data_IF_715348050725
#
_entry.id   IF_715348050725
#
_cell.length_a   1.000
_cell.length_b   1.000
_cell.length_c   1.000
_cell.angle_alpha   90.00
_cell.angle_beta   90.00
_cell.angle_gamma   90.00
#
_symmetry.space_group_name_H-M   'P 1'
#
loop_
_entity.id
_entity.type
_entity.pdbx_description
1 polymer ?
#
# COMPACT_ATOMS: atom_id res chain seq x y z
N UNK A 1 -52.46 -33.45 12.89
CA UNK A 1 -51.53 -32.19 13.76
C UNK A 1 -50.04 -31.63 12.98
N UNK A 2 -49.91 -30.72 12.70
CA UNK A 2 -48.67 -30.03 13.07
C UNK A 2 -47.79 -30.51 12.48
N UNK A 3 -47.08 -30.46 11.64
CA UNK A 3 -45.66 -29.13 11.38
C UNK A 3 -44.44 -29.73 12.09
N UNK A 4 -43.47 -29.86 11.51
CA UNK A 4 -42.89 -29.16 11.10
C UNK A 4 -41.15 -29.64 10.44
N UNK A 5 -40.78 -29.66 9.36
CA UNK A 5 -39.78 -28.79 7.97
C UNK A 5 -38.48 -28.94 9.05
N UNK A 6 -38.06 -29.19 7.39
CA UNK A 6 -36.31 -28.68 7.20
C UNK A 6 -35.54 -27.89 8.29
N UNK A 7 -34.17 -28.44 8.07
CA UNK A 7 -33.54 -27.38 7.06
C UNK A 7 -32.14 -28.68 7.06
N UNK A 8 -31.67 -28.80 5.68
CA UNK A 8 -29.80 -29.43 5.06
C UNK A 8 -29.59 -27.64 5.09
N UNK A 9 -28.63 -27.29 5.84
CA UNK A 9 -28.03 -26.05 6.39
C UNK A 9 -26.35 -26.28 5.58
N UNK A 10 -26.51 -26.44 4.72
CA UNK A 10 -24.81 -26.44 4.13
C UNK A 10 -23.85 -25.60 5.10
N UNK A 11 -22.87 -25.74 5.60
CA UNK A 11 -22.11 -24.79 6.02
C UNK A 11 -21.43 -24.02 5.01
N UNK A 12 -21.97 -22.75 5.01
CA UNK A 12 -21.74 -22.11 3.78
C UNK A 12 -20.28 -21.53 4.05
N UNK A 13 -19.47 -21.85 3.02
CA UNK A 13 -18.01 -21.62 2.93
C UNK A 13 -17.97 -19.80 3.31
N UNK A 14 -17.26 -19.26 4.42
CA UNK A 14 -16.75 -18.26 5.01
C UNK A 14 -16.42 -17.44 3.43
N UNK A 15 -17.30 -17.09 2.54
CA UNK A 15 -17.19 -16.19 1.64
C UNK A 15 -17.65 -14.61 2.43
N UNK A 16 -16.09 -13.86 2.52
CA UNK A 16 -16.24 -13.45 3.36
C UNK A 16 -15.23 -11.84 3.22
N UNK A 17 -15.66 -10.93 2.25
CA UNK A 17 -14.47 -10.00 1.41
C UNK A 17 -13.15 -10.39 1.41
N UNK A 18 -13.15 -10.80 -0.06
CA UNK A 18 -11.99 -10.91 -1.02
C UNK A 18 -11.86 -9.12 -0.95
N UNK A 19 -10.33 -9.43 -0.16
CA UNK A 19 -9.80 -7.54 -0.54
C UNK A 19 -9.67 -7.58 -2.40
N UNK A 20 -10.54 -6.31 -2.16
CA UNK A 20 -10.72 -5.99 -3.37
C UNK A 20 -9.24 -5.33 -3.87
N UNK A 21 -8.39 -5.58 -4.95
CA UNK A 21 -7.30 -4.99 -5.11
C UNK A 21 -6.11 -5.74 -5.50
N UNK A 22 -5.14 -5.02 -5.92
CA UNK A 22 -3.67 -6.16 -6.36
C UNK A 22 -3.20 -5.83 -4.93
N UNK A 23 -2.29 -7.27 -4.35
CA UNK A 23 -1.77 -7.49 -3.67
C UNK A 23 -0.07 -7.27 -3.97
N UNK A 24 0.54 -7.20 -3.63
CA UNK A 24 2.14 -7.09 -4.03
C UNK A 24 2.22 -7.48 -2.49
N UNK A 25 3.85 -8.43 -2.69
CA UNK A 25 4.86 -8.17 -1.44
C UNK A 25 6.19 -7.66 -2.05
N UNK A 26 6.22 -6.92 -1.37
CA UNK A 26 7.56 -5.94 -1.63
C UNK A 26 8.35 -5.80 -0.51
N UNK A 27 9.89 -5.63 -0.87
CA UNK A 27 10.92 -5.34 -0.12
C UNK A 27 11.07 -4.13 0.68
N UNK A 28 11.40 -3.73 1.67
CA UNK A 28 11.38 -2.45 2.74
C UNK A 28 13.24 -1.97 2.02
N UNK A 29 13.11 -0.73 1.72
CA UNK A 29 14.48 -0.32 1.86
C UNK A 29 14.76 0.37 3.70
N UNK A 30 15.71 -0.82 3.83
CA UNK A 30 16.14 -0.70 4.94
C UNK A 30 16.66 0.54 5.71
N UNK A 31 16.80 1.14 4.81
CA UNK A 31 17.70 2.46 5.67
C UNK A 31 17.32 3.89 5.90
N UNK A 32 16.06 3.62 4.87
CA UNK A 32 15.18 4.76 5.23
C UNK A 32 13.95 4.10 6.20
N UNK A 33 13.53 3.15 6.76
CA UNK A 33 12.99 2.81 7.68
C UNK A 33 14.06 2.83 9.04
N UNK A 34 15.30 2.48 9.26
CA UNK A 34 16.13 2.77 10.01
C UNK A 34 16.17 4.05 10.23
N UNK A 35 16.39 5.18 9.24
CA UNK A 35 16.07 6.32 9.47
C UNK A 35 14.53 7.09 10.60
N UNK A 36 13.52 6.07 9.69
CA UNK A 36 12.29 6.65 10.27
C UNK A 36 12.03 5.96 11.55
N UNK A 37 12.70 4.93 11.92
CA UNK A 37 12.87 4.55 13.55
C UNK A 37 13.29 5.35 14.74
N UNK A 38 14.45 6.53 14.19
CA UNK A 38 14.88 7.41 15.17
C UNK A 38 14.18 8.84 14.70
N UNK A 39 13.00 8.71 13.99
CA UNK A 39 12.39 10.47 13.36
C UNK A 39 11.07 10.17 14.80
N UNK A 40 10.54 10.94 15.47
CA UNK A 40 9.58 10.95 16.46
C UNK A 40 8.47 11.57 15.44
N UNK A 41 8.18 10.25 15.61
CA UNK A 41 6.32 10.66 14.93
C UNK A 41 6.20 10.24 12.91
N UNK A 42 7.56 9.29 12.65
CA UNK A 42 7.57 8.92 11.45
C UNK A 42 7.21 7.66 11.52
N UNK A 43 6.64 6.97 10.10
CA UNK A 43 6.06 6.00 10.03
C UNK A 43 6.73 4.71 10.24
N UNK A 44 7.32 4.01 10.42
CA UNK A 44 8.75 2.61 10.37
C UNK A 44 7.99 1.22 10.83
N UNK A 45 8.60 0.20 10.27
CA UNK A 45 8.39 -1.06 10.37
C UNK A 45 9.08 -1.42 11.51
N UNK A 46 9.27 -2.40 12.37
CA UNK A 46 10.36 -2.94 13.71
C UNK A 46 11.25 -3.33 12.50
N UNK A 47 12.68 -3.01 13.68
CA UNK A 47 13.85 -3.30 13.42
C UNK A 47 14.35 -4.72 12.31
N UNK A 48 14.68 -4.76 11.08
CA UNK A 48 14.77 -6.13 11.24
C UNK A 48 13.26 -6.89 9.85
N UNK A 49 12.82 -6.05 9.65
CA UNK A 49 11.75 -6.44 8.95
C UNK A 49 12.51 -5.88 7.38
N UNK A 50 12.35 -6.87 6.43
CA UNK A 50 12.78 -6.98 5.19
C UNK A 50 11.74 -6.65 3.84
N UNK A 51 10.66 -7.16 4.20
CA UNK A 51 9.53 -7.42 3.57
C UNK A 51 7.99 -7.07 4.02
N UNK A 52 7.27 -6.57 3.16
CA UNK A 52 5.72 -6.22 3.88
C UNK A 52 4.82 -6.05 2.73
N UNK A 53 3.64 -6.20 3.09
CA UNK A 53 2.38 -6.36 1.88
C UNK A 53 2.14 -5.10 1.42
N UNK A 54 1.62 -4.77 0.41
CA UNK A 54 1.02 -3.82 0.11
C UNK A 54 0.07 -3.94 -1.03
N UNK A 55 -1.29 -2.73 -0.70
CA UNK A 55 -2.52 -3.69 -1.61
C UNK A 55 -2.44 -2.27 -2.36
N UNK A 56 -2.74 -2.13 -3.96
CA UNK A 56 -3.13 -1.53 -4.67
C UNK A 56 -4.59 -2.01 -4.99
N UNK A 57 -5.72 -0.63 -4.59
CA UNK A 57 -6.97 -0.90 -4.70
C UNK A 57 -7.53 0.63 -5.25
N UNK A 58 -8.17 1.11 -6.22
CA UNK A 58 -8.87 1.91 -6.79
C UNK A 58 -8.04 2.91 -6.80
N UNK A 59 -6.89 3.02 -6.89
CA UNK A 59 -5.83 4.10 -7.29
C UNK A 59 -5.25 4.20 -5.91
N UNK A 60 -5.71 3.68 -4.91
CA UNK A 60 -5.44 3.84 -3.38
C UNK A 60 -4.19 2.79 -2.86
N UNK A 61 -3.16 2.85 -1.95
CA UNK A 61 -1.97 1.96 -1.73
C UNK A 61 -2.69 2.11 -0.27
N UNK A 62 -2.66 0.54 0.49
CA UNK A 62 -2.87 0.08 1.87
C UNK A 62 -1.72 -0.64 2.17
N UNK A 63 -0.82 -0.17 3.03
CA UNK A 63 0.15 -1.02 3.84
C UNK A 63 0.01 -1.11 5.56
N UNK A 64 -0.62 -2.53 5.77
CA UNK A 64 -1.01 -2.68 6.86
C UNK A 64 -0.30 -2.59 8.10
N UNK A 65 0.55 -3.03 7.67
CA UNK A 65 1.87 -3.47 9.01
C UNK A 65 2.99 -1.93 9.17
N UNK A 66 2.59 -0.61 7.97
CA UNK A 66 3.60 0.07 8.26
C UNK A 66 3.14 1.43 9.44
N UNK A 67 3.97 1.42 10.76
CA UNK A 67 3.30 1.70 11.72
C UNK A 67 2.51 1.27 12.90
N UNK A 68 1.69 1.61 13.65
CA UNK A 68 1.02 1.63 14.45
C UNK A 68 -0.58 0.72 13.77
N UNK A 69 -1.29 1.85 13.34
CA UNK A 69 -2.37 1.74 12.39
C UNK A 69 -2.34 1.55 10.80
N UNK A 70 -1.10 0.67 10.36
CA UNK A 70 -0.81 1.04 8.70
C UNK A 70 -0.86 2.51 8.32
N UNK A 71 -0.99 1.91 7.12
CA UNK A 71 -0.74 3.18 6.19
C UNK A 71 -1.99 3.05 5.04
N UNK A 72 -2.58 4.41 4.94
CA UNK A 72 -3.40 4.46 3.51
C UNK A 72 -3.46 5.72 2.82
N UNK A 73 -2.99 5.91 1.73
CA UNK A 73 -2.55 7.07 0.61
C UNK A 73 -3.66 7.51 -0.13
N UNK A 74 -2.83 9.10 -0.59
CA UNK A 74 -4.58 9.40 -1.25
C UNK A 74 -4.54 8.88 -2.51
N UNK A 75 -5.75 9.21 -3.06
CA UNK A 75 -6.23 8.41 -4.09
C UNK A 75 -5.42 9.16 -5.16
N UNK A 76 -4.58 8.42 -5.55
CA UNK A 76 -3.54 9.23 -6.95
C UNK A 76 -4.33 8.94 -8.44
N UNK A 77 -3.13 10.05 -8.95
CA UNK A 77 -3.95 9.67 -10.61
C UNK A 77 -3.02 8.75 -11.21
N UNK A 78 -3.67 8.69 -12.08
CA UNK A 78 -2.51 7.95 -13.61
C UNK A 78 -2.17 9.14 -14.27
N UNK A 79 -0.67 9.14 -14.16
CA UNK A 79 0.09 9.85 -15.49
C UNK A 79 -0.25 9.75 -17.00
N UNK A 80 -1.03 10.51 -17.78
CA UNK A 80 -1.23 10.16 -18.66
C UNK A 80 -0.19 10.26 -20.02
N UNK A 81 0.71 10.69 -19.68
CA UNK A 81 2.22 11.03 -20.29
C UNK A 81 3.50 11.02 -19.84
N UNK A 82 5.07 10.60 -20.54
CA UNK A 82 5.83 10.63 -19.53
C UNK A 82 5.97 11.98 -18.91
N UNK A 83 6.58 12.28 -17.69
CA UNK A 83 7.12 13.30 -17.45
C UNK A 83 8.53 13.24 -16.96
N UNK A 84 9.82 13.63 -18.01
CA UNK A 84 11.07 13.05 -17.57
C UNK A 84 11.82 14.27 -16.53
N UNK A 85 10.64 15.13 -15.89
CA UNK A 85 10.84 15.94 -15.22
C UNK A 85 11.23 15.15 -13.49
N UNK A 86 9.90 14.66 -13.50
CA UNK A 86 9.67 14.15 -12.47
C UNK A 86 10.33 12.24 -12.29
N UNK A 87 10.70 12.40 -13.66
CA UNK A 87 10.82 10.60 -14.19
C UNK A 87 9.80 9.68 -13.84
N UNK A 88 8.48 10.06 -13.77
CA UNK A 88 7.85 9.45 -14.14
C UNK A 88 7.04 8.93 -15.45
N UNK A 89 6.47 8.00 -16.11
CA UNK A 89 6.36 7.60 -16.90
C UNK A 89 4.66 7.38 -16.92
N UNK A 90 4.25 7.15 -18.38
CA UNK A 90 2.26 6.81 -18.59
C UNK A 90 2.24 5.66 -18.16
N UNK A 91 1.21 5.49 -17.39
CA UNK A 91 0.46 4.97 -16.39
C UNK A 91 1.16 4.38 -14.78
N UNK A 92 2.00 5.35 -14.59
CA UNK A 92 2.24 5.45 -12.76
C UNK A 92 1.26 6.22 -12.27
N UNK A 93 1.44 5.96 -11.51
CA UNK A 93 0.19 6.65 -10.42
C UNK A 93 1.10 7.50 -9.00
N UNK A 94 0.63 8.76 -9.35
CA UNK A 94 0.84 10.09 -8.38
C UNK A 94 -0.40 10.72 -7.57
N UNK A 95 0.06 10.55 -6.12
CA UNK A 95 -0.66 12.53 -5.72
C UNK A 95 0.66 12.61 -5.55
N UNK A 96 0.69 14.09 -5.60
CA UNK A 96 1.56 15.30 -5.11
C UNK A 96 1.15 16.33 -4.81
N UNK A 97 1.15 16.96 -3.71
CA UNK A 97 1.26 18.10 -3.05
C UNK A 97 2.34 18.93 -2.16
N UNK A 98 2.26 20.13 -2.01
CA UNK A 98 3.40 20.22 -1.02
C UNK A 98 4.33 19.47 0.17
N UNK A 99 3.17 19.04 1.13
CA UNK A 99 2.99 18.24 1.93
C UNK A 99 3.29 16.60 1.59
N UNK A 100 3.46 15.98 0.52
CA UNK A 100 2.82 15.20 0.64
C UNK A 100 3.62 14.41 -0.99
N UNK A 101 4.34 13.75 -1.30
CA UNK A 101 4.32 12.74 -2.39
C UNK A 101 4.25 11.20 -2.51
N UNK A 102 3.16 10.72 -3.31
CA UNK A 102 2.93 9.10 -2.91
C UNK A 102 2.87 8.90 -3.86
N UNK A 103 3.76 7.49 -4.55
CA UNK A 103 4.06 7.04 -6.11
C UNK A 103 3.57 5.63 -6.49
N UNK A 104 3.06 4.83 -6.97
CA UNK A 104 2.92 4.05 -7.60
C UNK A 104 3.64 3.54 -9.00
N UNK A 105 5.25 3.51 -9.34
CA UNK A 105 5.75 3.29 -9.92
C UNK A 105 5.45 1.87 -10.73
N UNK A 106 4.64 1.46 -11.71
CA UNK A 106 4.16 0.69 -12.21
C UNK A 106 5.12 0.32 -13.28
N UNK A 107 5.91 0.93 -13.66
CA UNK A 107 7.24 -0.38 -14.59
C UNK A 107 7.89 -0.50 -13.87
N UNK A 108 8.48 -0.01 -12.67
CA UNK A 108 9.42 -1.09 -12.03
C UNK A 108 8.99 -1.72 -10.45
N UNK A 109 7.23 -1.70 -10.38
CA UNK A 109 6.45 -1.96 -9.19
C UNK A 109 7.24 -1.90 -7.97
N UNK A 110 7.56 -0.50 -8.22
CA UNK A 110 8.03 0.51 -7.13
C UNK A 110 7.02 1.29 -6.11
N UNK A 111 6.94 1.37 -4.99
CA UNK A 111 6.45 2.29 -4.34
C UNK A 111 7.28 3.16 -3.62
N UNK A 112 6.78 4.70 -3.51
CA UNK A 112 7.35 5.56 -2.80
C UNK A 112 6.48 6.22 -2.12
N UNK A 113 6.70 7.11 -0.88
CA UNK A 113 5.90 7.71 0.27
C UNK A 113 6.76 8.59 0.63
N UNK A 114 6.48 9.69 0.55
CA UNK A 114 7.30 11.37 1.28
C UNK A 114 6.10 12.11 1.73
N UNK A 115 6.69 12.15 3.09
CA UNK A 115 5.74 12.85 4.12
C UNK A 115 6.32 14.05 4.47
N UNK A 116 6.93 15.27 3.64
CA UNK A 116 7.32 16.60 3.67
C UNK A 116 8.87 16.14 4.32
N UNK A 117 8.67 16.91 5.38
CA UNK A 117 10.35 16.99 6.37
C UNK A 117 9.91 15.79 7.27
N UNK A 118 9.19 14.98 7.40
CA UNK A 118 8.53 14.02 8.39
C UNK A 118 9.06 12.33 8.43
N UNK A 119 9.22 12.13 7.40
CA UNK A 119 9.64 10.79 7.29
C UNK A 119 9.72 10.62 5.38
N UNK A 120 9.92 9.37 5.04
CA UNK A 120 10.26 8.97 3.87
C UNK A 120 10.18 7.19 3.50
N UNK A 121 9.58 6.38 3.14
CA UNK A 121 9.91 4.88 2.86
C UNK A 121 9.41 4.82 1.42
N UNK A 122 10.42 3.89 1.01
CA UNK A 122 10.50 3.29 -0.40
C UNK A 122 10.62 1.80 -0.50
N UNK A 123 9.89 1.12 -1.74
CA UNK A 123 9.47 -0.60 -1.46
C UNK A 123 9.50 -0.68 -2.77
N UNK A 124 10.35 -1.72 -3.26
CA UNK A 124 10.88 -2.34 -4.34
C UNK A 124 10.39 -3.72 -4.39
N UNK A 125 10.79 -4.44 -5.63
CA UNK A 125 10.85 -5.65 -6.14
C UNK A 125 9.52 -6.13 -6.16
N UNK A 126 8.26 -5.51 -6.03
CA UNK A 126 6.96 -5.63 -5.51
C UNK A 126 6.36 -6.68 -6.55
N UNK A 127 6.21 -7.67 -5.98
CA UNK A 127 5.84 -9.09 -7.04
C UNK A 127 4.08 -9.89 -6.64
#
# INVERSE_FOLDING_TARGET
MNKVLIICAAIALLAGCGEKGTTYTCDINSELNDMALSMKGAKSFPKGTTTTKIVLNDNVITIPSLGKDGYKSNIMKEVQSDDEVKHLKKGDLIYDNQDVTEVFLNSTNEVVIIHGSKWMQEFSNCK
#
